data_IF_172837879693
#
_entry.id   IF_172837879693
#
_cell.length_a   1.000
_cell.length_b   1.000
_cell.length_c   1.000
_cell.angle_alpha   90.00
_cell.angle_beta   90.00
_cell.angle_gamma   90.00
#
_symmetry.space_group_name_H-M   'P 1'
#
loop_
_entity.id
_entity.type
_entity.pdbx_description
1 polymer ?
#
# COMPACT_ATOMS: atom_id res chain seq x y z
N UNK A 1 -18.74 2.41 -27.74
CA UNK A 1 -17.31 2.93 -26.94
C UNK A 1 -17.36 1.65 -26.24
N UNK A 2 -15.97 0.76 -26.36
CA UNK A 2 -15.73 -0.28 -25.98
C UNK A 2 -15.44 0.19 -24.27
N UNK A 3 -16.23 -1.26 -24.21
CA UNK A 3 -16.46 -1.31 -21.97
C UNK A 3 -15.13 -2.07 -21.77
N UNK A 4 -13.85 -2.22 -22.46
CA UNK A 4 -12.69 -2.57 -21.79
C UNK A 4 -12.18 -1.95 -20.73
N UNK A 5 -12.33 -0.65 -20.39
CA UNK A 5 -11.80 -0.04 -19.20
C UNK A 5 -12.36 -0.10 -18.20
N UNK A 6 -13.81 0.15 -18.40
CA UNK A 6 -14.59 -0.06 -17.34
C UNK A 6 -14.63 -1.64 -16.87
N UNK A 7 -14.27 -2.69 -17.82
CA UNK A 7 -14.05 -4.24 -17.00
C UNK A 7 -12.62 -4.22 -16.43
N UNK A 8 -11.46 -3.71 -17.03
CA UNK A 8 -10.43 -3.62 -16.33
C UNK A 8 -10.39 -2.66 -14.86
N UNK A 9 -11.22 -1.66 -15.19
CA UNK A 9 -11.27 -1.14 -13.30
C UNK A 9 -12.25 -1.97 -12.74
N UNK A 10 -13.19 -2.73 -12.96
CA UNK A 10 -14.29 -3.50 -12.61
C UNK A 10 -13.11 -5.05 -12.04
N UNK A 11 -12.35 -5.46 -12.77
CA UNK A 11 -11.43 -5.99 -11.83
C UNK A 11 -10.41 -5.93 -11.17
N UNK A 12 -9.67 -4.32 -11.17
CA UNK A 12 -8.51 -3.95 -10.28
C UNK A 12 -9.88 -3.65 -8.82
N UNK A 13 -11.09 -3.21 -8.90
CA UNK A 13 -11.64 -2.93 -7.53
C UNK A 13 -12.40 -4.68 -6.88
N UNK A 14 -12.89 -5.66 -8.13
CA UNK A 14 -12.86 -6.95 -7.30
C UNK A 14 -11.64 -7.38 -6.50
N UNK A 15 -10.22 -7.44 -7.12
CA UNK A 15 -9.17 -7.80 -6.92
C UNK A 15 -8.56 -7.13 -5.51
N UNK A 16 -9.30 -5.54 -5.40
CA UNK A 16 -8.62 -5.04 -4.31
C UNK A 16 -9.61 -5.19 -2.77
N UNK A 17 -10.85 -5.46 -3.34
CA UNK A 17 -11.87 -6.03 -2.33
C UNK A 17 -11.59 -7.42 -1.44
N UNK A 18 -10.79 -8.50 -2.57
CA UNK A 18 -10.46 -9.87 -2.40
C UNK A 18 -9.09 -9.86 -1.95
N UNK A 19 -8.21 -8.87 -1.77
CA UNK A 19 -7.01 -8.71 -1.04
C UNK A 19 -7.50 -8.18 0.34
N UNK A 20 -8.32 -7.31 0.60
CA UNK A 20 -8.91 -7.01 1.84
C UNK A 20 -9.44 -7.97 2.48
N UNK A 21 -10.20 -9.08 2.07
CA UNK A 21 -11.08 -10.32 2.44
C UNK A 21 -9.98 -11.61 2.88
N UNK A 22 -9.12 -11.30 1.79
CA UNK A 22 -7.99 -12.78 2.42
C UNK A 22 -7.48 -12.16 3.59
N UNK A 23 -6.84 -10.56 3.76
CA UNK A 23 -6.38 -10.21 4.67
C UNK A 23 -6.90 -9.66 6.04
N UNK A 24 -8.17 -9.69 6.36
CA UNK A 24 -9.07 -9.06 7.43
C UNK A 24 -10.04 -10.26 7.91
N UNK A 25 -10.13 -11.20 6.62
CA UNK A 25 -10.35 -12.74 7.37
C UNK A 25 -8.88 -13.56 8.03
N UNK A 26 -7.92 -13.21 8.01
CA UNK A 26 -6.95 -13.72 8.80
C UNK A 26 -6.02 -14.48 7.68
N UNK A 27 -6.08 -14.48 6.91
CA UNK A 27 -5.57 -15.26 5.64
C UNK A 27 -4.01 -15.17 5.55
N UNK A 28 -3.91 -15.79 4.07
CA UNK A 28 -2.45 -15.32 3.61
C UNK A 28 -1.91 -13.82 3.22
N UNK A 29 -0.99 -13.70 4.08
CA UNK A 29 -0.33 -12.29 4.19
C UNK A 29 0.14 -12.07 2.38
N UNK A 30 1.08 -13.14 2.25
CA UNK A 30 2.05 -12.93 0.91
C UNK A 30 0.69 -12.89 -0.15
N UNK A 31 -0.35 -14.23 -0.19
CA UNK A 31 -1.71 -13.99 -1.20
C UNK A 31 -2.01 -12.50 -0.90
N UNK A 32 -2.47 -12.07 -0.21
CA UNK A 32 -3.00 -10.33 -0.07
C UNK A 32 -2.60 -9.59 -0.69
N UNK A 33 -0.88 -9.15 -0.44
CA UNK A 33 -0.02 -8.37 -1.20
C UNK A 33 0.16 -9.13 -2.83
N UNK A 34 0.11 -10.14 -3.16
CA UNK A 34 0.54 -10.30 -4.88
C UNK A 34 -1.11 -10.11 -5.45
N UNK A 35 -2.88 -10.64 -4.75
CA UNK A 35 -3.18 -9.94 -5.29
C UNK A 35 -3.83 -8.09 -4.62
N UNK A 36 -3.49 -7.76 -4.63
CA UNK A 36 -3.43 -6.54 -4.54
C UNK A 36 -2.68 -5.61 -5.64
N UNK A 37 -1.74 -6.39 -6.07
CA UNK A 37 -0.63 -6.05 -6.98
C UNK A 37 -1.43 -5.99 -8.27
N UNK A 38 -2.15 -7.35 -8.42
CA UNK A 38 -2.69 -7.66 -9.43
C UNK A 38 -3.90 -6.38 -9.75
N UNK A 39 -4.40 -6.08 -8.67
CA UNK A 39 -5.13 -5.15 -8.52
C UNK A 39 -4.95 -3.64 -9.17
N UNK A 40 -3.59 -3.14 -8.99
CA UNK A 40 -2.89 -2.35 -9.63
C UNK A 40 -2.47 -2.14 -10.97
N UNK A 41 -2.52 -4.08 -11.14
CA UNK A 41 -1.68 -3.96 -12.90
C UNK A 41 -3.04 -3.40 -13.37
N UNK A 42 -4.61 -4.30 -13.29
CA UNK A 42 -5.15 -4.22 -14.00
C UNK A 42 -5.87 -2.81 -14.03
N UNK A 43 -5.63 -1.54 -12.86
CA UNK A 43 -5.59 -0.22 -13.14
C UNK A 43 -4.83 0.30 -14.01
N UNK A 44 -3.50 -0.12 -14.01
CA UNK A 44 -2.64 0.55 -15.15
C UNK A 44 -3.15 -0.23 -16.91
N UNK A 45 -3.45 -1.24 -16.95
CA UNK A 45 -3.75 -1.70 -17.98
C UNK A 45 -5.34 -0.89 -18.34
N UNK A 46 -6.00 -0.50 -17.40
CA UNK A 46 -7.29 -0.11 -17.98
C UNK A 46 -7.29 1.60 -18.56
N UNK A 47 -5.97 2.08 -17.88
CA UNK A 47 -5.54 3.45 -18.24
C UNK A 47 -4.59 3.75 -19.53
N UNK A 48 -4.10 2.58 -19.72
CA UNK A 48 -3.59 2.29 -21.37
C UNK A 48 -4.42 2.35 -22.67
N UNK A 49 -6.02 1.79 -21.74
CA UNK A 49 -6.73 1.42 -22.79
C UNK A 49 -7.56 2.82 -23.49
N UNK A 50 -7.45 3.72 -22.64
CA UNK A 50 -7.89 4.97 -22.61
C UNK A 50 -7.55 6.00 -23.92
N UNK A 51 -6.27 5.81 -24.49
CA UNK A 51 -5.55 6.02 -25.46
C UNK A 51 -4.85 7.69 -25.09
N UNK A 52 -5.06 8.05 -23.86
CA UNK A 52 -4.87 9.38 -24.08
C UNK A 52 -3.24 9.46 -23.59
N UNK A 53 -2.52 10.67 -24.06
CA UNK A 53 -1.22 10.56 -23.76
C UNK A 53 -1.02 11.41 -22.42
N UNK A 54 -1.70 11.65 -21.56
CA UNK A 54 -1.65 11.96 -19.97
C UNK A 54 -2.19 10.68 -19.24
N UNK A 55 -3.06 9.54 -19.92
CA UNK A 55 -3.16 8.47 -19.02
C UNK A 55 -2.01 7.35 -19.29
N UNK A 56 -1.32 7.90 -20.42
CA UNK A 56 -0.27 6.84 -20.44
C UNK A 56 0.93 7.39 -19.73
N UNK A 57 1.04 8.17 -19.74
CA UNK A 57 1.99 8.56 -18.22
C UNK A 57 2.18 8.49 -16.84
N UNK A 58 0.60 8.68 -17.45
CA UNK A 58 -0.11 8.45 -15.59
C UNK A 58 -0.15 6.89 -14.96
N UNK A 59 -0.14 6.41 -16.19
CA UNK A 59 -0.06 4.61 -15.95
C UNK A 59 1.26 4.36 -15.65
N UNK A 60 2.16 4.99 -16.68
CA UNK A 60 3.70 4.51 -16.35
C UNK A 60 4.33 4.93 -15.09
N UNK A 61 3.34 6.16 -14.43
CA UNK A 61 3.56 6.92 -13.01
C UNK A 61 3.36 5.65 -11.96
N UNK A 62 2.57 4.65 -12.29
CA UNK A 62 1.44 4.35 -11.79
C UNK A 62 2.57 3.10 -11.09
N UNK A 63 3.01 2.67 -12.45
CA UNK A 63 4.50 1.37 -12.44
C UNK A 63 5.40 1.65 -11.69
N UNK A 64 5.87 2.79 -11.69
CA UNK A 64 6.86 3.49 -10.59
C UNK A 64 6.43 3.34 -9.43
N UNK A 65 5.75 3.86 -9.44
CA UNK A 65 5.08 3.55 -7.58
C UNK A 65 5.14 2.64 -7.19
N UNK A 66 4.62 1.32 -7.73
CA UNK A 66 4.15 -0.07 -7.73
C UNK A 66 5.41 -0.52 -7.44
N UNK A 67 6.36 -0.69 -8.14
CA UNK A 67 8.10 -1.03 -7.97
C UNK A 67 8.61 -0.65 -6.91
N UNK A 68 8.32 0.40 -6.71
CA UNK A 68 8.75 1.69 -4.82
C UNK A 68 8.57 0.92 -3.80
N UNK A 69 6.92 0.62 -4.10
CA UNK A 69 6.28 -0.14 -2.45
C UNK A 69 6.40 -1.66 -2.63
N UNK A 70 6.80 -2.29 -3.24
CA UNK A 70 6.07 -3.79 -3.67
C UNK A 70 7.24 -4.65 -3.09
N UNK A 71 8.35 -4.16 -3.03
CA UNK A 71 9.71 -4.84 -2.27
C UNK A 71 9.58 -4.93 -0.79
N UNK A 72 9.01 -3.60 0.15
CA UNK A 72 8.76 -3.51 1.34
C UNK A 72 7.89 -4.20 2.05
N UNK A 73 6.49 -4.30 1.04
CA UNK A 73 5.28 -5.22 1.34
C UNK A 73 5.70 -6.49 1.50
N UNK A 74 6.35 -7.02 0.54
CA UNK A 74 7.07 -8.79 0.71
C UNK A 74 8.21 -8.33 1.52
N UNK A 75 8.87 -7.83 2.15
CA UNK A 75 9.83 -7.78 3.59
C UNK A 75 8.86 -8.04 4.59
N UNK A 76 7.93 -7.04 4.66
CA UNK A 76 6.79 -7.56 5.81
C UNK A 76 6.71 -8.64 5.95
N UNK A 77 5.79 -9.13 4.56
CA UNK A 77 5.19 -10.55 5.06
C UNK A 77 6.11 -11.25 5.38
N UNK A 78 7.28 -11.95 5.09
CA UNK A 78 8.34 -12.54 5.45
C UNK A 78 8.29 -12.34 6.95
N UNK A 79 8.87 -10.89 7.30
CA UNK A 79 8.71 -10.35 8.90
C UNK A 79 8.44 -11.07 9.66
N UNK A 80 6.83 -10.86 9.63
CA UNK A 80 5.93 -11.52 9.58
C UNK A 80 5.78 -12.95 9.73
N UNK A 81 6.05 -13.67 9.14
CA UNK A 81 6.55 -15.16 9.04
C UNK A 81 7.58 -15.82 10.22
N UNK A 82 8.76 -14.68 9.70
CA UNK A 82 9.70 -15.06 10.62
C UNK A 82 9.54 -14.80 12.36
N UNK A 83 8.38 -13.99 12.57
CA UNK A 83 7.85 -13.63 14.15
C UNK A 83 6.77 -14.80 14.52
N UNK A 84 6.13 -15.17 13.70
CA UNK A 84 4.83 -16.32 14.06
C UNK A 84 4.48 -17.50 13.85
N UNK A 85 6.00 -17.56 12.74
CA UNK A 85 5.97 -19.24 12.11
C UNK A 85 5.22 -19.37 11.08
N UNK A 86 4.03 -18.55 10.49
CA UNK A 86 3.19 -18.71 9.72
C UNK A 86 3.17 -17.41 8.80
N UNK A 87 2.67 -17.73 7.54
CA UNK A 87 2.22 -16.37 6.65
C UNK A 87 1.03 -15.65 6.89
N UNK A 88 0.26 -16.36 7.77
CA UNK A 88 -1.48 -16.29 8.21
C UNK A 88 -1.67 -14.83 8.99
N UNK A 89 -2.33 -13.83 8.80
CA UNK A 89 -2.29 -12.38 9.68
C UNK A 89 -3.08 -13.25 10.91
N UNK A 90 -3.88 -14.47 10.73
CA UNK A 90 -4.36 -14.81 11.63
C UNK A 90 -3.28 -15.39 13.15
N UNK A 91 -2.03 -15.72 12.63
CA UNK A 91 -1.06 -16.16 13.30
C UNK A 91 -0.42 -15.44 14.41
N UNK A 92 -0.66 -14.06 14.19
CA UNK A 92 -0.32 -12.47 15.24
C UNK A 92 -1.40 -12.58 16.26
N UNK A 93 -2.39 -13.40 16.53
CA UNK A 93 -3.32 -13.72 17.71
C UNK A 93 -3.01 -14.79 18.69
N UNK A 94 -1.88 -15.65 18.04
CA UNK A 94 -1.10 -16.86 18.85
C UNK A 94 0.52 -15.84 20.21
N UNK A 95 0.50 -14.53 19.51
CA UNK A 95 1.78 -13.73 20.20
C UNK A 95 1.73 -13.11 21.65
N UNK A 96 2.13 -13.74 22.97
CA UNK A 96 2.29 -13.40 24.15
C UNK A 96 2.31 -11.94 24.01
N UNK A 97 3.22 -10.76 23.13
CA UNK A 97 3.27 -10.10 23.09
C UNK A 97 3.25 -8.88 21.47
N UNK A 98 2.82 -7.60 21.75
CA UNK A 98 2.61 -7.24 20.59
C UNK A 98 3.91 -7.61 19.54
N UNK A 99 3.74 -7.90 17.81
CA UNK A 99 4.60 -8.27 17.04
C UNK A 99 5.58 -7.12 16.74
N UNK A 100 5.16 -5.79 16.87
CA UNK A 100 6.34 -4.40 16.69
C UNK A 100 7.80 -4.85 17.79
N UNK A 101 7.44 -5.28 19.11
CA UNK A 101 8.60 -5.38 19.46
C UNK A 101 9.89 -6.18 19.25
N UNK A 102 9.88 -7.18 18.24
CA UNK A 102 10.28 -7.43 17.43
C UNK A 102 11.00 -7.26 15.98
N UNK A 103 9.53 -6.76 15.32
CA UNK A 103 9.52 -6.44 13.88
C UNK A 103 9.71 -4.57 13.91
N UNK A 104 10.11 -3.57 15.11
CA UNK A 104 9.92 -2.12 14.98
C UNK A 104 10.56 -1.40 13.77
N UNK A 105 12.22 -2.24 13.33
CA UNK A 105 12.78 -1.68 11.73
C UNK A 105 12.16 -2.16 11.16
N UNK A 106 11.22 -3.39 10.36
CA UNK A 106 10.82 -3.14 9.60
C UNK A 106 8.81 -2.09 10.07
N UNK A 107 8.31 -1.99 10.61
CA UNK A 107 7.46 -0.84 10.81
C UNK A 107 7.69 0.21 10.34
N UNK A 108 9.12 0.79 10.66
CA UNK A 108 9.55 2.22 10.49
C UNK A 108 10.14 2.10 8.88
N UNK A 109 10.84 1.30 8.00
CA UNK A 109 10.61 1.21 6.76
C UNK A 109 9.33 1.36 6.25
N UNK A 110 7.72 0.70 6.86
CA UNK A 110 6.61 0.28 6.24
C UNK A 110 6.16 2.20 6.37
N UNK A 111 6.43 2.52 7.49
CA UNK A 111 5.75 4.08 7.39
C UNK A 111 6.45 5.24 6.10
N UNK A 112 7.52 5.05 6.44
CA UNK A 112 8.25 4.90 4.95
C UNK A 112 7.28 5.11 3.65
N UNK A 113 7.40 3.81 3.47
CA UNK A 113 6.39 3.43 2.31
C UNK A 113 4.78 3.97 2.22
N UNK A 114 4.21 3.88 3.46
CA UNK A 114 2.93 4.19 3.59
C UNK A 114 2.73 5.91 3.12
N UNK A 115 3.35 6.44 2.96
CA UNK A 115 3.11 8.05 2.18
C UNK A 115 3.08 7.90 0.37
N UNK A 116 3.99 6.66 -0.17
CA UNK A 116 4.03 6.50 -1.66
C UNK A 116 2.99 5.40 -1.57
N UNK A 117 2.34 4.14 -1.11
CA UNK A 117 1.08 3.20 -0.93
C UNK A 117 -0.01 4.03 -0.94
N UNK A 118 -0.01 5.09 0.10
CA UNK A 118 -1.46 6.56 -0.13
C UNK A 118 -1.07 7.77 -0.76
N UNK A 119 -0.36 7.23 -2.00
CA UNK A 119 -0.45 8.50 -2.87
C UNK A 119 -0.06 9.75 -2.52
N UNK A 120 0.46 10.03 -1.23
CA UNK A 120 0.37 11.42 -0.41
C UNK A 120 1.64 11.73 -0.96
N UNK A 121 1.57 13.52 -0.63
CA UNK A 121 2.92 14.21 -0.78
C UNK A 121 4.05 13.68 0.23
N UNK A 122 4.99 13.37 -0.03
CA UNK A 122 5.86 14.21 -1.11
C UNK A 122 6.13 13.47 -2.51
N UNK A 123 5.35 11.63 -2.73
CA UNK A 123 5.26 10.91 -3.30
C UNK A 123 3.51 10.80 -4.33
N UNK A 124 3.40 11.84 -4.44
CA UNK A 124 1.81 11.97 -5.21
C UNK A 124 2.30 11.82 -6.80
N UNK A 125 2.87 11.00 -7.44
CA UNK A 125 3.20 11.12 -9.10
C UNK A 125 2.73 10.87 -9.89
N UNK A 126 1.36 9.65 -9.78
CA UNK A 126 0.48 9.04 -10.41
C UNK A 126 -0.52 9.74 -10.43
N UNK A 127 -0.98 10.51 -9.35
CA UNK A 127 -2.61 11.29 -9.43
C UNK A 127 -2.47 12.47 -8.53
N UNK A 128 -2.63 13.36 -9.58
CA UNK A 128 -3.15 14.72 -8.95
C UNK A 128 -4.53 14.97 -8.33
N UNK A 129 -3.36 15.48 -6.66
CA UNK A 129 -4.98 15.63 -5.77
C UNK A 129 -5.30 16.82 -5.89
N UNK A 130 -4.52 17.95 -6.08
CA UNK A 130 -5.03 19.45 -6.23
C UNK A 130 -4.87 19.86 -7.54
N UNK A 131 -5.95 20.73 -8.08
CA UNK A 131 -5.74 20.62 -9.26
C UNK A 131 -5.61 22.06 -9.60
N UNK A 132 -4.61 23.07 -8.67
CA UNK A 132 -4.03 23.70 -8.62
C UNK A 132 -2.84 23.91 -9.28
N UNK A 133 -2.02 22.79 -9.16
CA UNK A 133 -0.72 22.03 -9.26
C UNK A 133 -0.24 22.07 -10.55
N UNK A 134 -1.31 20.67 -10.88
CA UNK A 134 -1.41 19.94 -12.20
C UNK A 134 -2.66 20.25 -13.20
N UNK A 135 -2.39 21.11 -14.13
CA UNK A 135 -3.76 20.71 -14.91
C UNK A 135 -4.33 19.53 -15.73
N UNK A 136 -3.72 18.66 -15.39
CA UNK A 136 -4.12 17.04 -15.39
C UNK A 136 -3.74 15.98 -14.23
N UNK A 137 -5.17 14.98 -14.09
CA UNK A 137 -5.29 14.63 -13.21
C UNK A 137 -4.27 12.96 -12.85
N UNK A 138 -3.56 13.27 -14.14
CA UNK A 138 -2.62 12.07 -14.25
C UNK A 138 -3.52 10.64 -14.79
N UNK A 139 -3.10 9.52 -14.14
CA UNK A 139 -3.48 7.82 -14.73
C UNK A 139 -5.49 8.04 -14.75
N UNK A 140 -6.29 9.02 -13.92
CA UNK A 140 -7.62 9.10 -14.14
C UNK A 140 -7.91 10.43 -14.65
N UNK A 141 -7.54 10.88 -15.80
CA UNK A 141 -7.76 12.40 -16.43
C UNK A 141 -9.18 12.11 -17.33
N UNK A 142 -9.32 10.99 -17.94
CA UNK A 142 -10.39 10.36 -19.20
C UNK A 142 -11.46 9.50 -18.01
N UNK A 143 -10.99 9.39 -17.08
CA UNK A 143 -12.10 8.56 -15.96
C UNK A 143 -13.15 9.73 -15.86
N UNK A 144 -14.72 9.02 -15.84
CA UNK A 144 -15.76 9.85 -14.88
C UNK A 144 -16.86 8.93 -14.87
N UNK A 145 -17.75 9.78 -14.28
CA UNK A 145 -18.70 8.98 -13.73
C UNK A 145 -18.46 7.43 -12.87
N UNK A 146 -19.34 6.55 -13.00
CA UNK A 146 -19.28 5.22 -12.50
C UNK A 146 -17.79 4.73 -12.66
N UNK A 147 -17.06 5.21 -13.80
CA UNK A 147 -15.77 4.48 -14.24
C UNK A 147 -14.64 5.00 -12.72
N UNK A 148 -14.93 6.60 -12.44
CA UNK A 148 -14.06 7.08 -11.43
C UNK A 148 -14.63 6.54 -10.30
N UNK A 149 -15.98 6.90 -10.04
CA UNK A 149 -16.57 5.85 -8.50
C UNK A 149 -15.93 4.73 -8.29
N UNK A 150 -15.15 3.94 -9.13
CA UNK A 150 -15.10 2.41 -8.62
C UNK A 150 -13.76 2.84 -8.42
N UNK A 151 -12.81 3.69 -9.13
CA UNK A 151 -11.58 3.79 -8.89
C UNK A 151 -11.17 4.46 -7.42
N UNK A 152 -12.17 5.70 -6.79
CA UNK A 152 -12.90 5.95 -5.64
C UNK A 152 -12.40 4.62 -4.74
N UNK A 153 -13.78 4.17 -5.01
CA UNK A 153 -13.66 2.69 -3.80
C UNK A 153 -12.49 1.71 -3.82
N UNK A 154 -12.06 1.41 -4.41
CA UNK A 154 -10.37 1.00 -4.73
C UNK A 154 -9.62 1.42 -4.27
N UNK A 155 -9.33 2.74 -3.85
CA UNK A 155 -8.24 3.36 -3.44
C UNK A 155 -8.55 3.43 -1.83
N UNK A 156 -10.00 3.76 -1.65
CA UNK A 156 -10.33 3.83 -0.39
C UNK A 156 -10.58 1.97 0.31
N UNK A 157 -9.86 0.77 -0.44
CA UNK A 157 -9.57 -0.44 0.24
C UNK A 157 -8.23 -0.56 0.26
N UNK A 158 -7.21 -0.01 -0.71
CA UNK A 158 -5.99 -0.20 -0.50
C UNK A 158 -5.74 0.99 0.60
N UNK A 159 -6.12 2.21 1.24
CA UNK A 159 -5.87 2.73 2.38
C UNK A 159 -6.40 2.18 3.61
N UNK A 160 -7.43 1.47 3.21
CA UNK A 160 -7.78 0.61 4.57
C UNK A 160 -7.26 -0.59 4.77
N UNK A 161 -6.30 -0.93 3.74
CA UNK A 161 -5.89 -2.58 4.00
C UNK A 161 -3.91 -2.07 4.35
N UNK A 162 -3.73 -0.78 3.91
CA UNK A 162 -2.87 -0.19 4.43
C UNK A 162 -2.32 0.21 6.04
N UNK A 163 -3.60 0.49 6.28
CA UNK A 163 -3.93 1.01 7.80
C UNK A 163 -3.92 -0.55 8.55
N UNK A 164 -4.95 -1.54 7.88
CA UNK A 164 -4.39 -3.03 8.70
C UNK A 164 -3.10 -3.75 8.66
N UNK A 165 -2.72 -3.52 7.75
CA UNK A 165 -1.16 -3.32 7.86
C UNK A 165 -0.24 -2.97 9.54
N UNK A 166 -0.61 -1.69 9.53
CA UNK A 166 0.02 -1.15 10.61
C UNK A 166 -0.76 -1.46 12.03
N UNK A 167 -1.70 -1.77 11.99
CA UNK A 167 -2.75 -2.49 13.27
C UNK A 167 -1.74 -3.68 13.27
N UNK A 168 -1.59 -4.79 12.24
CA UNK A 168 -1.33 -5.83 12.53
C UNK A 168 -0.13 -6.22 13.65
N UNK A 169 0.79 -5.26 13.28
CA UNK A 169 1.98 -4.64 14.20
C UNK A 169 1.68 -4.71 15.61
N UNK A 170 0.81 -4.05 15.74
CA UNK A 170 0.34 -4.07 17.33
C UNK A 170 -0.75 -5.03 17.80
N UNK A 171 -1.09 -6.04 17.06
CA UNK A 171 -1.62 -6.97 17.47
C UNK A 171 -1.18 -7.86 18.40
N UNK A 172 -1.79 -8.54 18.87
CA UNK A 172 -1.10 -10.04 19.87
C UNK A 172 -2.56 -10.72 20.80
N UNK A 173 -2.31 -11.82 21.62
CA UNK A 173 -3.62 -12.66 21.64
C UNK A 173 -4.75 -11.98 22.71
N UNK A 174 -4.48 -10.77 23.15
CA UNK A 174 -5.21 -9.63 23.78
C UNK A 174 -6.43 -9.08 23.49
N UNK A 175 -7.60 -9.20 23.79
CA UNK A 175 -8.37 -8.29 22.75
C UNK A 175 -8.30 -6.79 23.22
N UNK A 176 -7.33 -6.22 23.81
CA UNK A 176 -7.13 -5.14 23.90
C UNK A 176 -6.46 -4.71 22.77
N UNK A 177 -5.34 -5.73 22.45
CA UNK A 177 -4.78 -5.05 21.03
C UNK A 177 -5.25 -4.72 19.93
N UNK A 178 -6.83 -5.17 19.58
CA UNK A 178 -7.59 -4.20 18.70
C UNK A 178 -7.74 -3.05 18.66
N UNK A 179 -7.70 -2.66 19.91
CA UNK A 179 -8.10 -1.04 20.67
C UNK A 179 -6.73 -0.27 20.33
N UNK A 180 -5.55 -1.00 20.85
CA UNK A 180 -3.97 -0.43 20.44
C UNK A 180 -3.84 -0.07 19.13
N UNK A 181 -4.37 -1.37 18.20
CA UNK A 181 -4.20 -1.08 16.80
C UNK A 181 -4.97 -0.58 15.98
N UNK A 182 -5.92 -0.18 16.04
CA UNK A 182 -7.31 1.18 15.33
C UNK A 182 -6.25 2.19 16.38
N UNK A 183 -5.94 2.62 17.05
CA UNK A 183 -5.20 3.67 17.82
C UNK A 183 -3.55 4.21 16.71
N UNK A 184 -2.89 3.01 16.65
CA UNK A 184 -1.80 3.13 16.33
C UNK A 184 -2.13 3.53 15.07
N UNK A 185 -3.23 2.90 13.79
CA UNK A 185 -3.64 3.20 12.35
C UNK A 185 -3.91 4.54 12.20
N UNK A 186 -4.63 5.12 13.63
CA UNK A 186 -5.34 6.03 13.15
C UNK A 186 -4.18 7.04 13.37
N UNK A 187 -2.97 7.14 14.17
CA UNK A 187 -1.73 7.99 14.47
C UNK A 187 -0.88 8.19 13.37
N UNK A 188 -0.66 6.71 12.85
CA UNK A 188 -0.16 6.32 11.45
C UNK A 188 -0.69 7.75 10.52
N UNK A 189 -2.24 7.52 10.09
CA UNK A 189 -2.32 7.75 9.24
C UNK A 189 -2.52 9.65 9.44
N UNK A 190 -3.05 9.81 10.82
CA UNK A 190 -2.21 11.71 10.99
C UNK A 190 -1.15 11.94 10.93
N UNK A 191 0.09 11.43 11.08
CA UNK A 191 1.58 11.13 10.43
C UNK A 191 1.53 11.66 8.93
N UNK A 192 0.74 10.92 8.28
CA UNK A 192 0.52 10.91 7.08
C UNK A 192 0.54 12.00 6.42
N UNK A 193 -0.82 12.69 6.82
CA UNK A 193 -1.64 14.29 7.04
C UNK A 193 -0.94 15.08 7.14
N UNK A 194 0.09 15.01 7.89
CA UNK A 194 0.94 16.20 8.92
C UNK A 194 2.40 16.08 7.40
N UNK A 195 2.89 14.58 6.83
CA UNK A 195 3.89 14.33 6.19
C UNK A 195 3.49 15.36 4.40
N UNK A 196 1.79 15.07 4.52
CA UNK A 196 1.40 15.35 3.11
C UNK A 196 1.23 16.89 3.09
N UNK A 197 1.10 17.73 4.15
CA UNK A 197 1.21 19.48 4.65
C UNK A 197 2.52 19.71 4.41
N UNK A 198 3.88 19.04 5.19
CA UNK A 198 5.25 19.70 5.55
C UNK A 198 6.05 19.55 4.67
N UNK A 199 5.85 18.91 3.92
CA UNK A 199 6.76 18.48 2.64
C UNK A 199 6.82 18.61 1.35
N UNK A 200 7.70 19.44 0.58
CA UNK A 200 7.75 19.48 -1.16
C UNK A 200 7.87 18.52 -1.70
N UNK A 201 7.64 18.27 -3.04
CA UNK A 201 7.37 16.99 -3.73
C UNK A 201 8.67 16.56 -3.94
N UNK A 202 9.11 15.69 -4.03
CA UNK A 202 10.34 14.31 -4.44
C UNK A 202 10.24 14.40 -6.07
N UNK A 203 11.20 14.27 -6.48
CA UNK A 203 11.73 13.52 -7.86
C UNK A 203 11.48 11.84 -7.68
N UNK A 204 10.58 11.32 -8.94
CA UNK A 204 10.49 10.25 -9.06
C UNK A 204 11.66 9.14 -8.86
N UNK A 205 12.80 9.90 -9.25
CA UNK A 205 14.32 9.12 -9.61
C UNK A 205 14.82 8.94 -7.94
N UNK A 206 14.80 9.92 -6.95
CA UNK A 206 14.33 10.05 -5.63
C UNK A 206 13.92 8.93 -5.05
N UNK A 207 12.30 9.00 -5.41
CA UNK A 207 11.58 8.16 -4.73
C UNK A 207 11.70 6.55 -5.04
N UNK A 208 12.10 6.17 -6.38
CA UNK A 208 12.93 4.62 -6.25
C UNK A 208 14.06 4.48 -5.80
N UNK A 209 14.67 5.12 -5.52
CA UNK A 209 16.07 4.74 -4.27
C UNK A 209 15.82 5.01 -3.50
N UNK A 210 15.25 5.94 -3.08
CA UNK A 210 14.69 5.34 -1.25
C UNK A 210 14.41 4.40 -0.81
N UNK A 211 13.09 4.35 -1.62
CA UNK A 211 12.12 2.88 -1.80
C UNK A 211 12.98 2.22 -1.23
N UNK A 212 13.97 1.48 -2.89
CA UNK A 212 14.44 0.06 -2.54
C UNK A 212 15.59 0.45 -1.19
N UNK A 213 16.23 1.36 -0.73
CA UNK A 213 17.33 1.59 -0.30
C UNK A 213 16.65 1.49 1.26
N UNK A 214 15.67 1.89 1.93
CA UNK A 214 15.03 2.00 2.87
C UNK A 214 14.10 0.11 3.08
N UNK A 215 13.36 -0.03 1.81
CA UNK A 215 13.24 -1.88 1.93
C UNK A 215 14.51 -2.74 2.09
N UNK A 216 15.66 -2.62 1.51
CA UNK A 216 16.49 -3.28 1.97
C UNK A 216 17.37 -3.32 2.94
N UNK A 217 17.78 -1.90 3.45
CA UNK A 217 17.96 -2.05 5.02
C UNK A 217 17.10 -2.09 5.87
N UNK A 218 15.91 -1.72 6.09
CA UNK A 218 15.00 -1.87 7.27
C UNK A 218 14.35 -3.41 6.90
N UNK A 219 13.86 -3.78 5.96
CA UNK A 219 13.38 -5.05 5.95
C UNK A 219 14.64 -6.09 5.80
N UNK A 220 15.96 -5.62 5.00
CA UNK A 220 17.02 -7.07 5.54
C UNK A 220 17.10 -6.78 6.53
N UNK A 221 17.70 -6.05 7.65
CA UNK A 221 17.84 -5.51 8.74
C UNK A 221 17.42 -6.07 9.87
N UNK A 222 16.09 -5.96 9.47
CA UNK A 222 14.76 -7.09 10.58
C UNK A 222 15.09 -8.67 10.00
N UNK A 223 14.80 -8.98 9.22
CA UNK A 223 15.13 -10.05 8.58
C UNK A 223 16.41 -11.14 9.45
N UNK A 224 17.42 -10.10 9.11
CA UNK A 224 18.58 -11.13 9.87
C UNK A 224 18.66 -10.71 11.17
N UNK A 225 18.01 -9.80 12.24
CA UNK A 225 17.79 -9.84 13.10
C UNK A 225 16.66 -10.89 13.75
N UNK A 226 15.85 -10.97 13.28
CA UNK A 226 14.81 -12.60 13.39
C UNK A 226 15.74 -13.77 13.27
N UNK A 227 16.55 -13.96 12.20
CA UNK A 227 17.31 -15.38 11.92
C UNK A 227 18.45 -15.57 13.54
N UNK A 228 18.83 -14.17 13.94
CA UNK A 228 19.68 -14.58 14.61
C UNK A 228 19.40 -14.39 16.17
N UNK A 229 18.08 -13.96 16.53
CA UNK A 229 17.34 -14.14 17.75
C UNK A 229 16.70 -15.15 17.38
#
# INVERSE_FOLDING_TARGET
MNNVEGTYITCALVFAILAGGIFFGGGNLLLSVFVLTLSSLFFILAAYCTRSPYSDVGAAREALQIMAEEPMSLFIAVVFFLATGSFDASAVFGLEIPAIGATWIAFLGFLFILTIKMRKSPFDLSYSHHAHQELVKGVTTEMSGRTLAKVEVMHWCENVLALGWIGLFFMWGNPVSLVVAVVAALAAFFLEILIDNNFARVKWQLMLKSAWAVALVAGGINIAVLIYL
#
